data_IF_676368716000
#
_entry.id   IF_676368716000
#
_cell.length_a   1.000
_cell.length_b   1.000
_cell.length_c   1.000
_cell.angle_alpha   90.00
_cell.angle_beta   90.00
_cell.angle_gamma   90.00
#
_symmetry.space_group_name_H-M   'P 1'
#
loop_
_entity.id
_entity.type
_entity.pdbx_description
1 polymer ?
#
# COMPACT_ATOMS: atom_id res chain seq x y z
N UNK A 1 7.35 5.02 13.96
CA UNK A 1 5.83 4.36 13.55
C UNK A 1 6.14 3.06 13.83
N UNK A 2 4.78 2.51 14.00
CA UNK A 2 5.40 0.84 13.91
C UNK A 2 4.61 0.30 12.37
N UNK A 3 6.00 0.03 11.68
CA UNK A 3 5.12 -0.56 10.34
C UNK A 3 4.08 -1.78 10.13
N UNK A 4 2.98 -1.60 11.49
CA UNK A 4 1.87 -2.34 11.05
C UNK A 4 1.51 -1.76 9.38
N UNK A 5 0.85 -2.46 8.59
CA UNK A 5 0.23 -2.10 7.26
C UNK A 5 -0.93 -1.76 7.50
N UNK A 6 -1.55 -2.04 8.67
CA UNK A 6 -3.23 -2.19 8.77
C UNK A 6 -3.59 -0.90 9.80
N UNK A 7 -2.69 -0.48 10.95
CA UNK A 7 -2.79 0.25 12.00
C UNK A 7 -2.90 1.51 11.84
N UNK A 8 -2.15 2.26 10.66
CA UNK A 8 -2.32 3.59 10.60
C UNK A 8 -3.36 3.79 9.12
N UNK A 9 -4.95 3.41 9.33
CA UNK A 9 -5.96 3.36 8.49
C UNK A 9 -6.16 4.69 8.43
N UNK A 10 -6.33 5.06 9.77
CA UNK A 10 -7.17 6.64 10.55
C UNK A 10 -6.52 7.86 10.69
N UNK A 11 -5.32 7.86 10.22
CA UNK A 11 -4.35 9.40 10.86
C UNK A 11 -4.03 9.73 8.88
N UNK A 12 -4.50 10.92 8.82
CA UNK A 12 -3.54 11.78 7.34
C UNK A 12 -2.31 11.13 7.03
N UNK A 13 -2.02 10.65 5.82
CA UNK A 13 -0.88 10.04 6.09
C UNK A 13 0.30 11.24 5.71
N UNK A 14 1.50 10.77 6.75
CA UNK A 14 2.63 12.08 6.42
C UNK A 14 3.38 11.34 5.37
N UNK A 15 3.84 12.19 4.68
CA UNK A 15 5.46 11.83 3.91
C UNK A 15 6.49 11.09 4.76
N UNK A 16 7.24 9.60 4.32
CA UNK A 16 7.86 8.95 4.92
C UNK A 16 9.60 9.98 4.65
N UNK A 17 10.23 9.93 5.59
CA UNK A 17 11.19 10.46 5.17
C UNK A 17 12.64 9.02 5.92
N UNK A 18 13.75 9.07 5.16
CA UNK A 18 14.76 8.18 5.67
C UNK A 18 15.10 7.88 7.20
N UNK A 19 15.60 9.31 7.58
CA UNK A 19 15.21 9.62 8.71
C UNK A 19 14.42 8.81 9.97
N UNK A 20 13.11 8.38 9.42
CA UNK A 20 11.73 8.20 10.46
C UNK A 20 12.23 7.07 10.51
N UNK A 21 11.67 6.61 11.95
CA UNK A 21 12.41 5.65 13.08
C UNK A 21 10.85 4.94 12.41
N UNK A 22 10.90 3.25 12.90
CA UNK A 22 10.53 2.02 12.77
C UNK A 22 10.72 1.51 13.89
N UNK A 23 9.84 0.76 13.97
CA UNK A 23 9.89 -0.64 14.97
C UNK A 23 9.42 -2.07 13.72
N UNK A 24 10.47 -2.50 13.79
CA UNK A 24 10.39 -4.16 12.66
C UNK A 24 10.61 -5.22 13.35
N UNK A 25 9.93 -6.20 12.90
CA UNK A 25 10.30 -7.67 13.30
C UNK A 25 10.94 -8.13 12.48
N UNK A 26 12.73 -8.96 12.67
CA UNK A 26 13.15 -9.84 12.12
C UNK A 26 13.32 -11.35 12.59
N UNK A 27 12.52 -12.27 12.03
CA UNK A 27 12.45 -13.72 12.37
C UNK A 27 13.66 -14.72 12.40
N UNK A 28 13.74 -15.73 12.98
CA UNK A 28 14.82 -16.19 13.26
C UNK A 28 13.89 -17.97 12.62
N UNK A 29 15.12 -19.32 11.92
CA UNK A 29 14.58 -20.10 11.25
C UNK A 29 13.42 -21.09 12.48
N UNK A 30 13.89 -20.72 14.15
CA UNK A 30 12.29 -21.32 14.41
C UNK A 30 11.05 -20.50 14.72
N UNK A 31 11.19 -19.43 13.79
CA UNK A 31 10.17 -18.10 13.93
C UNK A 31 10.07 -17.55 14.88
N UNK A 32 10.73 -17.54 15.99
CA UNK A 32 10.86 -16.35 16.69
C UNK A 32 11.48 -15.10 16.05
N UNK A 33 11.34 -13.81 17.01
CA UNK A 33 11.56 -13.09 16.65
C UNK A 33 12.20 -12.03 17.46
N UNK A 34 13.28 -10.77 17.44
CA UNK A 34 13.17 -9.69 17.48
C UNK A 34 12.62 -8.53 17.08
N UNK A 35 12.51 -7.18 17.89
CA UNK A 35 12.05 -6.63 17.34
C UNK A 35 12.97 -5.29 17.58
N UNK A 36 13.46 -4.45 16.45
CA UNK A 36 14.71 -3.92 16.51
C UNK A 36 14.00 -2.39 15.99
N UNK A 37 14.63 -1.19 16.88
CA UNK A 37 14.43 -0.13 16.09
C UNK A 37 15.32 0.34 15.35
N UNK A 38 14.63 0.78 13.92
CA UNK A 38 15.86 0.92 12.65
C UNK A 38 15.30 2.33 12.13
N UNK A 39 16.22 2.46 11.73
CA UNK A 39 15.78 3.54 10.80
C UNK A 39 15.13 3.07 9.27
N UNK A 40 14.45 3.93 8.73
CA UNK A 40 13.76 3.42 7.53
C UNK A 40 14.92 3.43 6.26
N UNK A 41 15.65 4.45 6.28
CA UNK A 41 17.06 3.80 5.24
C UNK A 41 18.38 3.48 6.19
N UNK A 42 18.44 2.34 7.28
CA UNK A 42 19.45 1.95 7.53
C UNK A 42 19.66 0.67 6.34
N UNK A 43 20.90 0.44 6.53
CA UNK A 43 21.60 -0.70 5.84
C UNK A 43 21.22 -2.00 6.33
N UNK A 44 21.68 -2.79 5.69
CA UNK A 44 20.95 -4.40 6.21
C UNK A 44 21.81 -4.29 6.95
N UNK A 45 23.52 -4.13 6.87
CA UNK A 45 24.29 -4.46 8.04
C UNK A 45 23.88 -3.33 9.11
N UNK A 46 23.78 -2.32 9.49
CA UNK A 46 22.88 -1.65 10.59
C UNK A 46 21.75 -2.56 11.22
N UNK A 47 21.31 -2.97 10.29
CA UNK A 47 19.95 -3.91 10.38
C UNK A 47 20.80 -5.34 11.67
N UNK A 48 21.55 -5.92 10.99
CA UNK A 48 22.19 -7.05 11.72
C UNK A 48 22.79 -7.00 12.75
N UNK A 49 23.30 -5.41 12.89
CA UNK A 49 24.38 -5.67 14.29
C UNK A 49 22.89 -4.88 15.50
N UNK A 50 22.04 -4.39 14.85
CA UNK A 50 20.73 -4.11 15.96
C UNK A 50 20.33 -5.34 16.40
N UNK A 51 19.83 -6.79 15.19
CA UNK A 51 19.24 -8.04 15.63
C UNK A 51 20.81 -8.52 16.72
N UNK A 52 21.65 -8.98 16.46
CA UNK A 52 22.87 -9.46 17.01
C UNK A 52 22.91 -8.81 18.29
N UNK A 53 22.93 -7.29 18.54
CA UNK A 53 22.91 -6.79 20.13
C UNK A 53 22.06 -7.18 21.28
N UNK A 54 20.50 -7.33 20.40
CA UNK A 54 19.37 -7.77 20.51
C UNK A 54 19.61 -9.16 21.20
N UNK A 55 19.92 -10.14 20.20
CA UNK A 55 20.29 -11.27 20.25
C UNK A 55 21.41 -11.68 21.89
N UNK A 56 22.26 -10.83 22.00
CA UNK A 56 23.43 -11.00 22.62
C UNK A 56 22.51 -10.74 24.23
N UNK A 57 21.96 -9.66 24.84
CA UNK A 57 21.18 -9.52 25.65
C UNK A 57 19.99 -10.55 26.02
N UNK A 58 20.07 -12.23 25.62
CA UNK A 58 19.10 -12.75 25.65
C UNK A 58 19.65 -14.21 26.29
N UNK A 59 21.15 -14.30 26.00
CA UNK A 59 21.99 -15.69 26.00
C UNK A 59 22.91 -15.57 26.88
N UNK A 60 22.97 -16.01 27.88
CA UNK A 60 23.97 -16.25 28.77
C UNK A 60 24.90 -17.52 28.39
N UNK A 61 25.87 -17.44 27.42
CA UNK A 61 27.00 -17.98 27.15
C UNK A 61 27.65 -18.31 25.79
N UNK A 62 28.86 -18.23 25.27
CA UNK A 62 29.46 -17.99 24.17
C UNK A 62 29.55 -19.47 23.99
N UNK A 63 29.11 -19.79 22.18
CA UNK A 63 29.66 -20.78 21.54
C UNK A 63 29.38 -20.05 20.06
N UNK A 64 29.54 -19.66 18.74
CA UNK A 64 30.13 -19.47 17.76
C UNK A 64 29.49 -18.63 16.82
N UNK A 65 30.30 -17.24 16.78
CA UNK A 65 30.39 -16.47 16.10
C UNK A 65 30.07 -16.41 14.00
N UNK A 66 28.48 -17.60 14.26
CA UNK A 66 28.02 -17.53 12.69
C UNK A 66 27.44 -16.18 12.21
N UNK A 67 28.06 -15.86 11.45
CA UNK A 67 28.07 -14.40 10.64
C UNK A 67 26.50 -14.67 10.18
N UNK A 68 25.48 -13.74 10.80
CA UNK A 68 24.18 -13.19 10.27
C UNK A 68 24.32 -13.02 9.05
N UNK A 69 23.52 -13.51 8.13
CA UNK A 69 22.21 -12.97 6.89
C UNK A 69 21.32 -12.65 7.07
N UNK A 70 21.07 -11.68 6.41
CA UNK A 70 20.17 -11.34 6.61
C UNK A 70 19.19 -11.53 4.96
N UNK A 71 17.33 -12.00 5.05
CA UNK A 71 16.89 -12.61 4.28
C UNK A 71 15.64 -12.00 4.01
N UNK A 72 15.19 -11.70 2.88
CA UNK A 72 13.30 -11.49 2.75
C UNK A 72 13.31 -13.38 2.34
N UNK A 73 11.95 -13.22 2.88
CA UNK A 73 11.09 -14.37 2.68
C UNK A 73 9.50 -14.29 2.49
N UNK A 74 9.54 -14.83 0.95
CA UNK A 74 7.67 -14.15 0.77
C UNK A 74 6.93 -15.39 1.14
N UNK A 75 5.35 -15.20 1.07
CA UNK A 75 4.65 -16.05 1.64
C UNK A 75 4.60 -16.94 0.63
N UNK A 76 5.28 -17.58 -0.99
CA UNK A 76 5.59 -18.84 -1.62
C UNK A 76 6.58 -19.38 -1.07
N UNK A 77 6.89 -19.17 -0.46
CA UNK A 77 8.79 -19.90 0.13
C UNK A 77 10.00 -19.11 -0.86
N UNK A 78 9.70 -18.32 -1.98
CA UNK A 78 10.97 -17.76 -2.17
C UNK A 78 11.84 -16.69 -1.10
N UNK A 79 12.95 -17.44 -1.31
CA UNK A 79 13.80 -16.74 -0.22
C UNK A 79 14.94 -15.24 -1.36
N UNK A 80 15.61 -14.72 -0.87
CA UNK A 80 16.33 -13.73 -1.11
C UNK A 80 17.02 -13.33 -0.47
N UNK A 81 18.69 -13.43 -0.46
CA UNK A 81 20.18 -12.81 0.13
C UNK A 81 20.06 -11.42 0.29
N UNK A 82 20.10 -10.58 1.01
CA UNK A 82 20.41 -9.28 1.11
C UNK A 82 21.65 -8.68 1.42
N UNK A 83 22.51 -8.29 0.25
CA UNK A 83 23.67 -7.99 0.71
C UNK A 83 24.06 -6.48 1.60
N UNK A 84 25.31 -6.85 2.58
CA UNK A 84 25.06 -5.61 3.30
C UNK A 84 25.34 -4.64 3.50
N UNK A 85 25.54 -3.67 2.47
CA UNK A 85 25.21 -2.41 1.30
C UNK A 85 24.08 -1.94 1.03
N UNK A 86 23.05 -3.13 1.28
CA UNK A 86 21.66 -2.70 0.80
C UNK A 86 20.74 -1.49 1.58
N UNK A 87 20.37 -0.76 1.05
CA UNK A 87 19.18 -0.19 2.25
C UNK A 87 18.02 -0.03 1.69
N UNK A 88 17.03 0.72 2.92
CA UNK A 88 15.38 1.01 2.51
C UNK A 88 14.90 -0.54 2.48
N UNK A 89 15.65 -1.55 2.80
CA UNK A 89 14.94 -3.01 2.42
C UNK A 89 13.36 -3.40 2.97
N UNK A 90 12.93 -2.31 4.40
CA UNK A 90 11.84 -2.09 4.72
C UNK A 90 10.60 -1.85 3.45
N UNK A 91 11.08 -0.76 2.73
CA UNK A 91 9.94 -0.11 1.42
C UNK A 91 9.88 -1.19 0.57
N UNK A 92 11.04 -1.85 0.53
CA UNK A 92 10.89 -2.73 -1.22
C UNK A 92 10.56 -4.75 -0.32
N UNK A 93 10.08 -4.79 0.78
CA UNK A 93 9.64 -6.12 1.10
C UNK A 93 8.11 -6.01 0.28
N UNK A 94 8.15 -7.26 -0.15
CA UNK A 94 7.04 -7.44 -1.06
C UNK A 94 5.79 -7.52 0.07
N UNK A 95 4.37 -8.21 -0.52
CA UNK A 95 3.33 -8.33 0.14
C UNK A 95 3.43 -9.41 0.99
N UNK A 96 2.93 -9.55 2.09
CA UNK A 96 3.20 -10.43 3.32
C UNK A 96 4.95 -10.95 3.05
N UNK A 97 5.82 -10.66 2.66
CA UNK A 97 7.39 -10.77 2.53
C UNK A 97 7.78 -10.48 3.96
N UNK A 98 8.62 -10.71 4.90
CA UNK A 98 9.28 -11.20 6.51
C UNK A 98 10.42 -11.08 6.08
N UNK A 99 11.30 -10.30 6.90
CA UNK A 99 12.96 -10.39 7.40
C UNK A 99 13.11 -11.42 8.33
N UNK A 100 14.08 -12.29 7.64
CA UNK A 100 14.96 -13.42 8.78
C UNK A 100 16.41 -13.00 8.67
N UNK A 101 16.76 -13.15 9.94
CA UNK A 101 18.09 -13.17 10.20
C UNK A 101 18.61 -14.78 10.44
N UNK A 102 19.55 -15.22 9.98
CA UNK A 102 19.85 -16.73 9.91
C UNK A 102 21.55 -16.82 9.93
N UNK A 103 21.93 -17.74 9.56
CA UNK A 103 23.27 -18.21 9.48
C UNK A 103 23.25 -19.02 8.01
N UNK A 104 24.72 -18.83 7.08
CA UNK A 104 24.44 -19.64 6.22
C UNK A 104 24.13 -21.36 6.12
N UNK A 105 24.58 -21.62 6.98
CA UNK A 105 23.82 -22.86 7.12
C UNK A 105 22.06 -23.15 7.45
N UNK A 106 21.80 -22.53 7.42
CA UNK A 106 20.41 -22.67 8.09
C UNK A 106 19.55 -21.75 7.03
N UNK A 107 19.79 -21.33 5.70
CA UNK A 107 19.45 -20.40 5.12
C UNK A 107 18.37 -21.74 4.25
N UNK A 108 19.12 -22.94 3.90
CA UNK A 108 18.26 -23.90 3.09
C UNK A 108 16.86 -24.27 3.71
N UNK A 109 17.23 -24.49 5.10
CA UNK A 109 15.96 -24.74 6.28
C UNK A 109 14.97 -23.37 6.25
N UNK A 110 15.22 -22.58 5.89
CA UNK A 110 13.91 -21.66 6.59
C UNK A 110 12.72 -22.04 5.74
N UNK A 111 11.98 -21.63 6.51
CA UNK A 111 10.24 -22.01 6.02
C UNK A 111 9.44 -20.37 5.91
N UNK A 112 8.71 -20.10 4.79
CA UNK A 112 7.51 -19.14 5.32
C UNK A 112 7.25 -19.11 6.72
N UNK A 113 6.51 -18.05 7.46
CA UNK A 113 5.94 -17.78 8.75
C UNK A 113 4.52 -18.98 8.56
N UNK A 114 4.33 -19.69 9.27
CA UNK A 114 2.60 -20.09 9.26
C UNK A 114 1.61 -19.28 9.14
N UNK A 115 0.75 -19.29 7.97
CA UNK A 115 -0.34 -18.04 7.11
C UNK A 115 -1.00 -17.47 8.62
N UNK A 116 -0.07 -16.00 9.00
CA UNK A 116 -0.39 -15.47 9.77
C UNK A 116 -2.42 -15.02 9.93
N UNK A 117 -2.71 -15.15 8.67
CA UNK A 117 -3.57 -14.64 8.33
C UNK A 117 -4.70 -15.57 7.78
N UNK A 118 -5.26 -16.59 8.72
CA UNK A 118 -6.33 -17.55 8.32
C UNK A 118 -7.45 -16.65 7.85
N UNK A 119 -7.26 -16.03 6.72
CA UNK A 119 -8.59 -15.20 6.41
C UNK A 119 -9.54 -16.33 6.70
N UNK A 120 -10.63 -16.22 7.45
CA UNK A 120 -11.73 -16.89 8.05
C UNK A 120 -12.46 -17.10 6.69
N UNK A 121 -12.96 -18.25 6.15
CA UNK A 121 -14.15 -18.09 5.04
C UNK A 121 -15.38 -17.86 5.36
N UNK A 122 -15.76 -16.92 4.71
CA UNK A 122 -16.95 -16.27 5.22
C UNK A 122 -16.93 -14.93 4.36
N UNK A 123 -18.36 -14.30 4.46
CA UNK A 123 -18.67 -12.96 3.53
C UNK A 123 -17.79 -11.93 4.39
N UNK A 124 -16.87 -11.38 3.66
CA UNK A 124 -15.82 -10.10 3.77
C UNK A 124 -16.66 -8.92 4.12
N UNK A 125 -16.49 -8.17 4.69
CA UNK A 125 -16.86 -6.61 4.66
C UNK A 125 -17.15 -5.92 3.39
N UNK A 126 -16.62 -6.72 2.37
CA UNK A 126 -16.90 -5.70 0.75
C UNK A 126 -17.74 -6.57 0.83
N UNK A 127 -18.70 -7.90 1.09
CA UNK A 127 -20.19 -7.58 0.28
C UNK A 127 -21.61 -7.12 1.39
N UNK A 128 -20.99 -6.20 1.91
CA UNK A 128 -21.74 -5.61 2.48
C UNK A 128 -21.80 -4.03 1.84
N UNK A 129 -20.64 -3.60 1.95
CA UNK A 129 -20.22 -2.16 1.63
C UNK A 129 -20.79 -1.95 0.25
N UNK A 130 -20.97 -0.57 0.10
CA UNK A 130 -21.43 0.09 -1.20
C UNK A 130 -20.33 -0.09 -2.42
N UNK A 131 -20.49 -0.08 -3.55
CA UNK A 131 -19.23 -0.03 -4.72
C UNK A 131 -18.76 1.42 -4.67
N UNK A 132 -19.68 2.32 -4.52
CA UNK A 132 -18.93 3.67 -4.14
C UNK A 132 -18.23 4.07 -3.32
N UNK A 133 -19.07 3.24 -1.51
CA UNK A 133 -18.33 3.98 -0.53
C UNK A 133 -16.74 3.30 -0.74
N UNK A 134 -16.56 2.38 -1.39
CA UNK A 134 -15.15 1.08 -1.50
C UNK A 134 -14.13 2.03 -2.41
N UNK A 135 -14.82 2.34 -3.53
CA UNK A 135 -14.35 3.08 -4.80
C UNK A 135 -13.34 4.26 -4.63
N UNK A 136 -14.40 5.17 -3.10
CA UNK A 136 -14.32 6.27 -2.52
C UNK A 136 -13.32 6.31 -1.69
N UNK A 137 -13.01 5.57 -0.77
CA UNK A 137 -12.18 5.39 -0.09
C UNK A 137 -10.72 4.65 -0.24
N UNK A 138 -10.42 3.76 -1.53
CA UNK A 138 -9.54 3.65 -2.69
C UNK A 138 -9.02 5.05 -2.83
N UNK A 139 -9.34 6.02 -3.87
CA UNK A 139 -9.91 7.06 -4.17
C UNK A 139 -8.93 7.81 -3.37
N UNK A 140 -9.29 8.05 -1.95
CA UNK A 140 -8.74 8.75 -1.44
C UNK A 140 -7.43 8.64 -0.44
N UNK A 141 -7.43 7.20 -0.19
CA UNK A 141 -6.11 6.56 0.62
C UNK A 141 -5.04 6.74 -0.80
N UNK A 142 -4.95 6.40 -1.91
CA UNK A 142 -4.11 6.39 -3.11
C UNK A 142 -3.85 7.94 -3.49
N UNK A 143 -4.52 9.45 -3.23
CA UNK A 143 -4.25 10.29 -3.14
C UNK A 143 -3.67 10.75 -2.44
N UNK A 144 -3.64 9.98 -0.66
CA UNK A 144 -2.93 10.60 0.35
C UNK A 144 -1.56 10.19 0.22
N UNK A 145 -1.16 8.77 -0.86
CA UNK A 145 -0.08 7.98 -0.91
C UNK A 145 0.42 9.17 -2.09
N UNK A 146 -0.05 9.36 -2.75
CA UNK A 146 0.44 10.34 -4.25
C UNK A 146 1.03 11.33 -4.17
N UNK A 147 0.08 11.92 -2.95
CA UNK A 147 0.81 13.15 -2.33
C UNK A 147 1.96 13.09 -2.00
N UNK A 148 1.91 12.16 -1.06
CA UNK A 148 3.25 12.20 0.05
C UNK A 148 4.64 11.85 -1.44
N UNK A 149 4.56 11.78 -2.37
CA UNK A 149 5.78 11.29 -3.99
C UNK A 149 6.08 12.35 -3.81
N UNK A 150 7.88 12.77 -3.23
CA UNK A 150 8.46 13.98 -3.59
C UNK A 150 8.37 13.47 -5.47
N UNK A 151 8.82 14.87 -6.36
CA UNK A 151 8.56 14.40 -7.47
C UNK A 151 10.17 13.92 -8.40
N UNK A 152 11.24 14.41 -7.35
CA UNK A 152 12.58 13.73 -7.26
C UNK A 152 12.96 11.93 -7.20
N UNK A 153 11.26 11.49 -6.30
CA UNK A 153 11.65 10.10 -5.78
C UNK A 153 11.54 9.42 -7.34
N UNK A 154 10.89 10.03 -8.66
CA UNK A 154 10.97 9.30 -9.87
C UNK A 154 11.95 9.61 -10.32
N UNK A 155 13.01 10.54 -10.29
CA UNK A 155 14.28 10.74 -11.00
C UNK A 155 15.33 9.54 -10.18
N UNK A 156 15.37 9.55 -8.88
CA UNK A 156 16.29 8.85 -7.94
C UNK A 156 15.78 7.53 -8.39
N UNK A 157 14.57 6.86 -8.39
CA UNK A 157 14.09 5.34 -9.10
C UNK A 157 14.77 5.03 -10.38
N UNK A 158 14.98 5.66 -10.81
CA UNK A 158 15.42 5.80 -12.75
C UNK A 158 16.64 5.93 -12.68
N UNK A 159 17.36 6.60 -11.88
CA UNK A 159 18.65 7.22 -12.16
C UNK A 159 19.55 6.44 -11.65
N UNK A 160 19.29 6.33 -10.00
CA UNK A 160 19.95 5.60 -9.25
C UNK A 160 19.69 3.65 -9.03
N UNK A 161 18.64 3.18 -9.23
CA UNK A 161 18.02 1.84 -9.22
C UNK A 161 17.76 1.31 -7.87
N UNK A 162 18.93 0.84 -7.27
CA UNK A 162 18.90 -0.37 -5.84
C UNK A 162 19.28 1.05 -5.05
N UNK A 163 20.99 1.81 -5.52
CA UNK A 163 21.18 3.14 -5.04
C UNK A 163 20.03 3.82 -4.69
N UNK A 164 18.89 4.17 -5.76
CA UNK A 164 18.48 5.64 -5.17
C UNK A 164 17.10 5.16 -4.06
N UNK A 165 16.98 3.62 -3.48
CA UNK A 165 16.29 3.23 -2.79
C UNK A 165 15.53 3.98 -1.12
N UNK A 166 16.63 4.87 -0.74
CA UNK A 166 17.03 5.47 0.15
C UNK A 166 16.15 7.02 -0.11
N UNK A 167 15.80 7.42 -1.04
CA UNK A 167 14.90 8.70 -1.31
C UNK A 167 13.75 8.54 -1.99
N UNK A 168 13.49 7.15 -2.22
CA UNK A 168 12.02 6.45 -3.04
C UNK A 168 10.88 6.21 -2.22
N UNK A 169 11.25 5.72 -1.04
CA UNK A 169 10.32 5.36 0.03
C UNK A 169 8.63 5.49 -0.26
N UNK A 170 8.30 6.94 -0.19
CA UNK A 170 6.49 7.02 -0.87
C UNK A 170 6.35 6.41 -2.20
N UNK A 171 7.52 6.14 -3.33
CA UNK A 171 6.77 5.99 -4.27
C UNK A 171 7.14 4.59 -4.41
N UNK A 172 7.85 3.98 -3.54
CA UNK A 172 7.70 2.61 -3.19
C UNK A 172 6.45 1.82 -2.53
N UNK A 173 5.86 2.29 -1.84
CA UNK A 173 4.55 2.24 -0.65
C UNK A 173 3.34 2.91 -1.90
N UNK A 174 3.35 3.35 -2.65
CA UNK A 174 2.25 3.14 -3.93
C UNK A 174 2.26 2.10 -4.52
N UNK A 175 3.50 1.60 -5.15
CA UNK A 175 3.52 0.67 -5.81
C UNK A 175 3.49 -0.42 -5.21
N UNK A 176 4.10 -0.90 -3.85
CA UNK A 176 3.51 -2.06 -3.64
C UNK A 176 1.81 -2.06 -3.06
N UNK A 177 1.01 -1.07 -2.92
CA UNK A 177 0.09 -0.17 -2.67
C UNK A 177 -1.15 -0.43 -3.96
N UNK A 178 -0.24 -1.20 -5.53
CA UNK A 178 -1.02 -0.85 -6.61
C UNK A 178 -1.25 -2.78 -6.59
N UNK A 179 0.24 -3.36 -6.04
CA UNK A 179 0.22 -4.77 -6.16
C UNK A 179 -0.81 -5.22 -4.95
N UNK A 180 -0.84 -4.49 -3.92
CA UNK A 180 -2.06 -5.22 -2.97
C UNK A 180 -3.10 -5.28 -3.44
N UNK A 181 -3.33 -3.81 -4.05
CA UNK A 181 -5.09 -3.80 -4.35
C UNK A 181 -5.56 -5.19 -5.43
N UNK A 182 -4.27 -5.35 -6.57
CA UNK A 182 -4.43 -6.46 -7.34
C UNK A 182 -4.31 -7.82 -6.59
N UNK A 183 -4.09 -8.25 -5.43
CA UNK A 183 -3.90 -9.16 -4.88
C UNK A 183 -5.29 -9.18 -4.26
N UNK A 184 -5.81 -8.12 -3.42
CA UNK A 184 -7.31 -8.42 -2.80
C UNK A 184 -8.24 -8.63 -3.06
N UNK A 185 -8.10 -8.23 -5.24
CA UNK A 185 -9.24 -8.50 -5.68
C UNK A 185 -9.13 -10.27 -5.81
N UNK A 186 -7.98 -10.61 -5.95
CA UNK A 186 -7.91 -12.24 -6.60
C UNK A 186 -8.48 -12.76 -5.23
N UNK A 187 -8.00 -12.63 -3.94
CA UNK A 187 -8.38 -13.19 -2.52
C UNK A 187 -9.71 -12.69 -2.22
N UNK A 188 -10.12 -12.21 -2.17
CA UNK A 188 -11.58 -11.52 -2.62
C UNK A 188 -13.00 -13.06 -2.92
N UNK A 189 -12.14 -12.72 -4.33
CA UNK A 189 -13.16 -13.96 -5.66
C UNK A 189 -12.92 -15.02 -5.37
N UNK A 190 -11.39 -15.58 -4.79
CA UNK A 190 -11.09 -17.41 -4.24
C UNK A 190 -11.32 -17.58 -2.90
N UNK A 191 -11.81 -16.69 -2.17
CA UNK A 191 -12.10 -17.16 -1.10
C UNK A 191 -13.89 -17.27 -0.78
N UNK A 192 -14.58 -16.79 -1.87
CA UNK A 192 -15.70 -16.58 -2.06
C UNK A 192 -16.17 -18.02 -2.66
N UNK A 193 -16.84 -19.16 -1.62
CA UNK A 193 -17.15 -20.33 -1.69
C UNK A 193 -18.45 -20.02 -2.71
N UNK A 194 -19.31 -19.76 -2.40
CA UNK A 194 -20.62 -19.58 -3.02
C UNK A 194 -20.82 -18.77 -4.14
N UNK A 195 -21.05 -19.81 -5.28
CA UNK A 195 -20.76 -20.06 -6.63
C UNK A 195 -21.51 -17.97 -7.50
N UNK A 196 -22.88 -18.08 -6.44
CA UNK A 196 -24.03 -17.00 -6.29
C UNK A 196 -23.16 -15.71 -5.88
N UNK A 197 -22.15 -15.87 -4.65
CA UNK A 197 -22.04 -14.36 -4.15
C UNK A 197 -20.86 -14.08 -4.69
N UNK A 198 -19.98 -15.15 -5.22
CA UNK A 198 -18.96 -14.88 -6.05
C UNK A 198 -19.21 -14.50 -7.40
N UNK A 199 -20.39 -14.85 -8.48
CA UNK A 199 -21.07 -13.75 -8.91
C UNK A 199 -20.97 -12.35 -9.09
N UNK A 200 -21.82 -12.54 -8.18
CA UNK A 200 -22.23 -11.10 -7.13
C UNK A 200 -21.23 -9.58 -6.89
N UNK A 201 -19.80 -10.80 -6.24
CA UNK A 201 -18.74 -9.38 -5.79
C UNK A 201 -17.95 -9.08 -7.29
N UNK A 202 -17.82 -10.48 -8.06
CA UNK A 202 -17.14 -10.08 -9.46
C UNK A 202 -18.18 -8.71 -10.58
N UNK A 203 -19.05 -8.89 -10.37
CA UNK A 203 -19.86 -7.86 -11.04
C UNK A 203 -19.57 -6.22 -9.98
N UNK A 204 -19.32 -6.27 -8.52
CA UNK A 204 -19.32 -5.13 -7.60
C UNK A 204 -17.93 -4.62 -8.25
N UNK A 205 -16.58 -5.63 -8.39
CA UNK A 205 -15.58 -5.28 -8.37
C UNK A 205 -15.86 -4.77 -9.67
N UNK A 206 -16.01 -4.85 -10.78
CA UNK A 206 -16.25 -4.55 -11.87
C UNK A 206 -16.89 -2.96 -11.64
N UNK A 207 -17.99 -2.65 -10.91
CA UNK A 207 -18.52 -1.39 -10.52
C UNK A 207 -17.46 -0.67 -9.79
N UNK A 208 -16.51 -1.20 -8.75
CA UNK A 208 -15.85 -0.19 -8.36
C UNK A 208 -14.50 0.40 -9.24
N UNK A 209 -14.37 -0.57 -10.12
CA UNK A 209 -13.42 -0.10 -11.12
C UNK A 209 -13.60 0.70 -12.03
N UNK A 210 -15.01 0.77 -12.51
CA UNK A 210 -15.66 1.78 -12.96
C UNK A 210 -15.90 3.13 -12.28
N UNK A 211 -16.55 3.08 -11.38
CA UNK A 211 -16.29 4.47 -10.55
C UNK A 211 -14.73 4.67 -10.14
N UNK A 212 -13.76 4.43 -9.64
CA UNK A 212 -12.27 5.00 -9.53
C UNK A 212 -12.02 5.03 -10.72
N UNK A 213 -12.43 5.14 -12.31
CA UNK A 213 -12.16 5.59 -13.34
C UNK A 213 -13.03 6.95 -13.74
N UNK A 214 -14.11 7.07 -13.29
CA UNK A 214 -15.12 8.03 -13.16
C UNK A 214 -14.29 9.16 -12.27
N UNK A 215 -13.99 8.86 -10.91
CA UNK A 215 -12.96 9.57 -9.91
C UNK A 215 -11.34 9.92 -10.58
N UNK A 216 -11.53 9.39 -11.55
CA UNK A 216 -9.94 9.40 -12.28
C UNK A 216 -8.82 9.01 -11.24
N UNK A 217 -9.31 8.09 -10.66
CA UNK A 217 -8.03 7.44 -9.94
C UNK A 217 -8.08 5.67 -10.87
N UNK A 218 -6.57 5.99 -11.94
CA UNK A 218 -6.56 5.54 -12.62
C UNK A 218 -5.72 4.02 -12.05
N UNK A 219 -5.38 4.66 -10.97
CA UNK A 219 -4.25 3.28 -10.44
C UNK A 219 -4.80 2.59 -9.60
N UNK A 220 -5.87 3.17 -9.53
CA UNK A 220 -6.62 1.50 -8.58
C UNK A 220 -7.49 0.85 -9.74
N UNK A 221 -8.34 1.58 -10.66
CA UNK A 221 -8.95 1.07 -12.10
C UNK A 221 -8.06 0.12 -12.18
N UNK A 222 -6.65 0.33 -12.92
CA UNK A 222 -5.81 -0.23 -13.63
C UNK A 222 -5.68 -1.47 -12.22
N UNK A 223 -5.40 -1.09 -11.39
CA UNK A 223 -4.72 -2.74 -10.57
C UNK A 223 -5.73 -4.00 -10.18
N UNK A 224 -7.12 -3.14 -10.50
CA UNK A 224 -8.20 -4.10 -10.24
C UNK A 224 -8.59 -4.72 -11.40
N UNK A 225 -8.46 -4.05 -12.78
CA UNK A 225 -8.29 -4.81 -14.33
C UNK A 225 -7.16 -5.94 -14.33
N UNK A 226 -6.24 -5.44 -14.10
CA UNK A 226 -5.09 -6.43 -13.57
C UNK A 226 -5.15 -7.67 -12.53
N UNK A 227 -6.36 -7.56 -11.28
CA UNK A 227 -6.57 -8.69 -10.55
C UNK A 227 -7.61 -9.51 -11.44
N UNK A 228 -8.64 -8.72 -11.73
CA UNK A 228 -9.64 -9.62 -12.64
C UNK A 228 -8.69 -10.57 -14.17
N UNK A 229 -7.87 -9.90 -14.33
CA UNK A 229 -7.34 -10.49 -15.44
C UNK A 229 -6.17 -12.01 -14.95
N UNK A 230 -6.28 -12.11 -13.53
CA UNK A 230 -5.42 -12.67 -13.16
C UNK A 230 -5.49 -14.30 -13.97
N UNK A 231 -4.22 -15.41 -13.94
CA UNK A 231 -5.10 -16.46 -13.78
C UNK A 231 -6.20 -16.99 -13.44
N UNK A 232 -5.71 -17.30 -12.01
CA UNK A 232 -6.57 -17.90 -11.35
C UNK A 232 -7.78 -17.39 -11.15
N UNK A 233 -8.67 -16.04 -11.64
CA UNK A 233 -9.45 -15.40 -11.83
C UNK A 233 -10.47 -15.81 -13.37
N UNK A 234 -9.32 -15.65 -14.08
CA UNK A 234 -9.53 -15.76 -15.46
C UNK A 234 -10.33 -16.98 -15.92
N UNK A 235 -9.66 -18.12 -15.51
CA UNK A 235 -10.16 -19.72 -15.52
C UNK A 235 -11.51 -20.12 -14.96
N UNK A 236 -12.35 -19.00 -13.92
CA UNK A 236 -13.14 -19.26 -12.95
C UNK A 236 -15.00 -19.24 -14.15
N UNK A 237 -14.60 -20.28 -14.80
CA UNK A 237 -15.64 -19.90 -16.03
C UNK A 237 -17.15 -20.10 -15.78
N UNK A 238 -17.65 -20.90 -15.33
CA UNK A 238 -19.00 -20.73 -14.48
C UNK A 238 -18.95 -19.50 -13.58
N UNK A 239 -17.92 -18.59 -13.01
CA UNK A 239 -18.48 -17.39 -12.49
C UNK A 239 -18.52 -16.44 -13.50
N UNK A 240 -18.11 -16.41 -14.65
CA UNK A 240 -17.98 -15.51 -15.46
C UNK A 240 -19.36 -15.68 -16.53
N UNK A 241 -19.90 -16.69 -16.89
CA UNK A 241 -21.09 -17.62 -17.55
C UNK A 241 -22.25 -16.73 -16.57
N UNK A 242 -22.23 -15.84 -15.56
CA UNK A 242 -23.24 -15.75 -14.53
C UNK A 242 -23.18 -14.34 -14.32
N UNK A 243 -22.36 -13.50 -15.08
CA UNK A 243 -21.91 -12.29 -15.13
C UNK A 243 -22.88 -11.66 -15.98
N UNK A 244 -23.57 -10.97 -15.82
CA UNK A 244 -24.85 -10.34 -16.60
C UNK A 244 -24.44 -9.84 -17.82
N UNK A 245 -24.86 -9.95 -19.29
CA UNK A 245 -24.33 -9.44 -20.45
C UNK A 245 -23.98 -7.97 -20.35
N UNK A 246 -24.31 -7.01 -19.96
CA UNK A 246 -23.97 -5.62 -19.40
C UNK A 246 -22.52 -5.28 -19.24
N UNK A 247 -22.38 -5.96 -17.80
CA UNK A 247 -21.24 -6.37 -17.12
C UNK A 247 -19.70 -6.75 -17.67
N UNK A 248 -19.98 -7.79 -18.69
CA UNK A 248 -19.11 -8.89 -19.71
C UNK A 248 -19.03 -7.59 -20.16
N UNK A 249 -19.35 -6.64 -21.06
CA UNK A 249 -19.23 -6.05 -22.19
C UNK A 249 -18.44 -4.83 -21.30
N UNK A 250 -18.98 -3.88 -20.39
CA UNK A 250 -18.61 -3.39 -19.88
C UNK A 250 -16.85 -3.55 -19.18
N UNK A 251 -16.61 -4.58 -18.58
CA UNK A 251 -15.36 -5.64 -18.68
C UNK A 251 -14.19 -5.31 -19.67
N UNK A 252 -15.21 -6.07 -20.51
CA UNK A 252 -14.33 -6.03 -22.03
C UNK A 252 -14.03 -4.39 -23.09
N UNK A 253 -14.62 -3.63 -22.17
CA UNK A 253 -14.43 -2.17 -22.71
C UNK A 253 -12.95 -1.86 -21.44
N UNK A 254 -12.71 -2.57 -20.68
CA UNK A 254 -12.02 -1.97 -19.50
C UNK A 254 -10.66 -2.65 -20.01
N UNK A 255 -10.63 -3.82 -20.27
CA UNK A 255 -9.64 -4.88 -20.85
C UNK A 255 -9.13 -4.22 -22.30
N UNK A 256 -9.75 -3.30 -23.47
CA UNK A 256 -8.87 -2.29 -24.38
C UNK A 256 -8.67 -1.36 -23.97
N UNK A 257 -8.96 -0.48 -22.43
CA UNK A 257 -8.49 0.29 -21.99
C UNK A 257 -7.13 0.03 -21.44
N UNK A 258 -6.72 -0.98 -20.85
CA UNK A 258 -5.73 -1.89 -20.34
C UNK A 258 -5.04 -2.36 -21.42
N UNK A 259 -5.44 -2.60 -22.10
CA UNK A 259 -4.28 -3.00 -23.56
C UNK A 259 -2.98 -2.43 -23.35
N UNK A 260 -1.60 -3.41 -23.71
CA UNK A 260 -0.78 -2.47 -23.91
C UNK A 260 0.09 -2.53 -25.30
N UNK A 261 -1.00 -2.60 -25.95
CA UNK A 261 -0.69 -2.51 -27.69
C UNK A 261 -0.42 -1.26 -28.15
N UNK A 262 0.59 -0.65 -29.01
CA UNK A 262 0.95 0.39 -29.43
C UNK A 262 1.39 1.01 -28.30
N UNK A 263 2.24 0.81 -27.42
CA UNK A 263 2.73 1.60 -26.04
C UNK A 263 1.66 2.17 -25.26
N UNK A 264 0.08 1.29 -24.99
CA UNK A 264 -1.00 1.24 -24.18
C UNK A 264 -1.33 2.85 -24.72
N UNK A 265 -2.26 2.84 -25.99
CA UNK A 265 -2.29 4.24 -26.55
C UNK A 265 -3.59 4.32 -26.45
N UNK A 266 -4.71 3.32 -26.05
CA UNK A 266 -6.09 3.54 -25.09
C UNK A 266 -5.40 4.26 -24.26
N UNK A 267 -4.95 4.08 -23.27
CA UNK A 267 -4.93 4.72 -21.82
C UNK A 267 -3.87 5.82 -21.82
N UNK A 268 -3.38 6.22 -22.83
CA UNK A 268 -2.87 7.38 -23.12
C UNK A 268 -4.14 8.42 -23.24
N UNK A 269 -4.56 8.35 -24.59
CA UNK A 269 -5.63 8.52 -25.08
C UNK A 269 -6.66 9.55 -24.25
N UNK A 270 -7.12 8.40 -23.37
CA UNK A 270 -8.32 8.28 -22.13
C UNK A 270 -7.54 9.63 -21.13
N UNK A 271 -6.09 9.24 -20.64
CA UNK A 271 -5.08 10.08 -19.43
C UNK A 271 -5.09 11.34 -20.03
N UNK A 272 -4.66 12.25 -21.53
CA UNK A 272 -4.76 12.95 -22.28
C UNK A 272 -5.61 14.13 -21.97
N UNK A 273 -7.24 13.14 -22.07
CA UNK A 273 -8.56 14.50 -21.70
C UNK A 273 -8.87 14.44 -20.66
N UNK A 274 -8.40 13.74 -19.50
CA UNK A 274 -8.66 14.19 -17.78
C UNK A 274 -8.36 15.71 -17.25
N UNK A 275 -8.87 16.01 -16.37
CA UNK A 275 -8.43 17.12 -15.84
C UNK A 275 -8.03 16.91 -14.17
N UNK A 276 -6.55 17.80 -13.46
CA UNK A 276 -6.29 17.58 -12.27
C UNK A 276 -7.92 17.62 -11.36
N UNK A 277 -7.69 16.87 -10.31
CA UNK A 277 -6.77 15.97 -9.67
C UNK A 277 -6.92 14.76 -10.65
N UNK A 278 -5.87 14.11 -10.71
CA UNK A 278 -5.90 12.70 -11.59
C UNK A 278 -4.67 11.85 -10.72
N UNK A 279 -5.27 10.49 -10.53
CA UNK A 279 -4.04 9.43 -10.01
C UNK A 279 -3.83 8.83 -11.14
N UNK A 280 -2.75 8.64 -12.02
CA UNK A 280 -2.00 7.90 -13.02
C UNK A 280 -1.91 6.64 -12.48
N UNK A 281 -2.03 5.38 -13.92
CA UNK A 281 -1.14 4.67 -13.18
C UNK A 281 0.39 4.61 -13.31
N UNK A 282 0.76 4.68 -12.31
CA UNK A 282 1.99 5.05 -11.54
C UNK A 282 3.51 3.99 -12.69
N UNK A 283 3.11 2.60 -12.57
CA UNK A 283 3.91 1.74 -13.19
C UNK A 283 4.38 2.18 -14.34
N UNK A 284 3.64 2.48 -15.53
CA UNK A 284 3.77 3.07 -16.85
C UNK A 284 4.34 4.37 -16.75
N UNK A 285 4.32 5.04 -15.81
CA UNK A 285 4.86 6.59 -15.64
C UNK A 285 6.53 5.93 -15.80
N UNK A 286 6.58 4.89 -14.63
CA UNK A 286 8.05 4.83 -13.86
C UNK A 286 8.87 3.78 -15.73
N UNK A 287 7.76 3.00 -16.42
CA UNK A 287 8.53 2.55 -17.31
C UNK A 287 8.88 3.71 -19.03
N UNK A 288 8.14 4.48 -18.64
CA UNK A 288 8.04 5.65 -19.87
C UNK A 288 9.65 6.19 -19.12
N UNK A 289 10.01 6.67 -17.65
CA UNK A 289 11.21 7.56 -17.41
C UNK A 289 12.35 6.76 -17.48
N UNK A 290 11.89 5.25 -17.15
CA UNK A 290 13.03 3.84 -17.46
C UNK A 290 13.86 3.89 -18.94
N UNK A 291 12.64 3.65 -19.73
CA UNK A 291 12.93 3.73 -21.02
C UNK A 291 13.50 5.16 -21.97
N UNK A 292 13.21 6.25 -21.14
CA UNK A 292 14.40 7.40 -21.56
C UNK A 292 15.59 7.29 -20.94
N UNK A 293 15.66 7.02 -19.90
CA UNK A 293 16.67 7.00 -19.24
C UNK A 293 17.94 6.02 -20.00
N UNK A 294 17.23 4.94 -19.93
CA UNK A 294 18.20 3.47 -20.55
C UNK A 294 18.53 3.86 -22.23
N UNK A 295 17.25 4.90 -22.87
CA UNK A 295 17.73 4.78 -23.98
C UNK A 295 18.66 6.12 -24.95
N UNK A 296 19.22 6.79 -23.74
CA UNK A 296 20.46 7.70 -23.86
C UNK A 296 21.13 8.09 -23.03
N UNK A 297 22.12 8.13 -22.93
CA UNK A 297 23.75 8.49 -22.03
C UNK A 297 23.14 9.84 -21.83
N UNK A 298 23.73 9.98 -19.85
CA UNK A 298 23.52 11.20 -19.45
C UNK A 298 24.52 11.73 -19.31
N UNK A 299 25.67 11.17 -20.00
CA UNK A 299 27.21 12.35 -20.77
C UNK A 299 27.26 12.05 -22.10
N UNK A 300 27.61 12.91 -22.82
CA UNK A 300 28.00 12.72 -23.93
C UNK A 300 29.37 13.36 -24.12
N UNK A 301 30.15 12.92 -24.49
CA UNK A 301 31.80 13.60 -24.31
C UNK A 301 32.15 14.23 -23.70
N UNK A 302 31.97 13.51 -22.26
CA UNK A 302 31.95 14.25 -20.43
C UNK A 302 31.15 15.37 -20.69
N UNK A 303 30.21 15.79 -21.52
CA UNK A 303 29.34 16.96 -21.13
C UNK A 303 27.82 16.24 -21.02
N UNK A 304 27.56 17.09 -19.94
CA UNK A 304 25.92 16.66 -19.70
C UNK A 304 25.06 16.95 -21.01
N UNK A 305 24.36 15.49 -20.94
CA UNK A 305 22.95 15.62 -22.42
C UNK A 305 21.78 16.25 -21.36
N UNK A 306 21.85 17.69 -22.08
CA UNK A 306 20.38 18.42 -21.52
C UNK A 306 19.22 17.97 -21.97
N UNK A 307 19.07 17.13 -22.94
CA UNK A 307 18.05 17.22 -23.84
C UNK A 307 17.49 15.84 -23.17
N UNK A 308 18.19 14.99 -23.19
CA UNK A 308 18.00 13.71 -22.23
C UNK A 308 16.83 14.70 -20.85
N UNK A 309 17.98 15.41 -20.28
CA UNK A 309 17.22 16.00 -18.85
C UNK A 309 16.25 16.85 -19.04
N UNK A 310 15.84 17.84 -19.91
CA UNK A 310 14.67 18.22 -20.21
C UNK A 310 13.49 17.36 -20.35
N UNK A 311 13.81 16.08 -21.69
CA UNK A 311 12.65 15.30 -21.55
C UNK A 311 12.25 14.48 -19.94
N UNK A 312 13.21 13.79 -19.08
CA UNK A 312 12.81 13.38 -18.09
C UNK A 312 12.06 14.47 -17.44
N UNK A 313 12.40 15.77 -16.93
CA UNK A 313 12.01 16.92 -16.25
C UNK A 313 10.37 17.01 -16.63
N UNK A 314 10.43 17.32 -18.31
CA UNK A 314 8.73 17.25 -18.80
C UNK A 314 7.82 16.02 -18.56
N UNK A 315 8.45 15.01 -17.94
CA UNK A 315 8.08 13.70 -17.60
C UNK A 315 6.84 14.11 -16.03
N UNK A 316 8.19 14.14 -15.61
CA UNK A 316 8.07 14.36 -13.59
C UNK A 316 7.14 15.98 -13.92
N UNK A 317 7.39 16.97 -14.69
CA UNK A 317 6.63 18.07 -14.62
C UNK A 317 4.81 17.66 -14.69
N UNK A 318 4.28 16.98 -15.53
CA UNK A 318 3.32 16.04 -15.62
C UNK A 318 2.75 15.29 -14.70
N UNK A 319 3.37 15.10 -13.92
CA UNK A 319 3.09 14.23 -12.29
C UNK A 319 2.76 15.32 -11.51
N UNK A 320 3.45 16.32 -11.64
CA UNK A 320 3.17 17.84 -10.73
C UNK A 320 1.72 18.45 -11.03
N UNK A 321 1.68 18.39 -12.47
CA UNK A 321 0.23 19.02 -12.99
C UNK A 321 -1.06 17.87 -12.98
N UNK A 322 -0.61 16.59 -12.45
CA UNK A 322 -1.91 15.65 -12.08
C UNK A 322 -2.81 15.60 -11.00
N UNK A 323 -1.57 16.74 -9.82
CA UNK A 323 -1.41 16.72 -8.40
C UNK A 323 -1.81 18.20 -8.08
N UNK A 324 -2.60 18.66 -9.22
CA UNK A 324 -2.19 20.78 -9.16
C UNK A 324 -3.79 21.06 -8.40
N UNK A 325 -4.73 20.13 -8.37
CA UNK A 325 -5.56 20.65 -8.13
C UNK A 325 -6.04 20.06 -6.53
N UNK A 326 -6.68 20.02 -5.78
CA UNK A 326 -7.28 19.09 -4.12
C UNK A 326 -8.01 18.29 -4.93
N UNK A 327 -8.20 16.64 -3.97
CA UNK A 327 -9.46 15.74 -4.07
C UNK A 327 -10.73 16.74 -4.11
N UNK A 328 -11.71 16.85 -4.86
CA UNK A 328 -13.36 17.40 -3.77
C UNK A 328 -13.29 16.20 -2.78
N UNK A 329 -13.33 16.38 -1.68
CA UNK A 329 -13.81 15.48 -1.14
C UNK A 329 -16.02 15.60 -1.45
N UNK A 330 -16.37 14.82 -1.79
CA UNK A 330 -17.86 14.80 -1.91
C UNK A 330 -17.77 14.89 -0.54
N UNK A 331 -19.03 15.82 0.37
CA UNK A 331 -19.53 15.63 2.23
C UNK A 331 -20.10 14.20 2.21
N UNK A 332 -19.22 13.64 2.70
CA UNK A 332 -20.37 12.37 3.27
C UNK A 332 -21.14 12.55 3.70
N UNK A 333 -22.57 12.03 3.45
CA UNK A 333 -23.88 12.17 4.73
C UNK A 333 -23.90 12.33 5.69
N UNK A 334 -22.75 12.35 6.72
CA UNK A 334 -21.99 11.68 7.87
C UNK A 334 -21.72 12.90 9.14
N UNK A 335 -22.14 13.69 8.53
CA UNK A 335 -21.59 14.94 9.41
C UNK A 335 -22.73 15.80 10.25
N UNK A 336 -23.26 14.70 10.87
CA UNK A 336 -24.10 15.32 11.98
C UNK A 336 -23.15 15.43 13.06
N UNK A 337 -23.45 16.69 13.35
CA UNK A 337 -22.31 17.33 14.11
C UNK A 337 -22.72 16.61 15.58
N UNK A 338 -21.10 16.55 16.66
CA UNK A 338 -21.18 15.73 17.96
C UNK A 338 -22.26 16.83 18.37
N UNK A 339 -23.43 15.82 19.49
CA UNK A 339 -23.62 17.01 20.19
C UNK A 339 -22.65 17.89 21.37
N UNK A 340 -23.37 18.90 22.03
CA UNK A 340 -22.30 19.93 22.36
C UNK A 340 -21.67 19.25 23.93
N UNK A 341 -20.56 19.17 24.16
CA UNK A 341 -20.11 18.14 25.64
C UNK A 341 -20.71 19.27 26.53
N UNK A 342 -21.83 18.35 27.48
CA UNK A 342 -22.14 19.08 29.21
C UNK A 342 -20.62 18.62 29.48
N UNK A 343 -20.06 19.93 29.64
CA UNK A 343 -19.18 20.01 31.10
C UNK A 343 -19.49 19.83 32.32
N UNK A 344 -18.67 19.10 33.54
CA UNK A 344 -18.78 18.76 34.42
C UNK A 344 -18.86 19.78 35.54
N UNK A 345 -19.95 20.50 36.29
CA UNK A 345 -19.97 21.91 36.87
C UNK A 345 -18.82 21.25 37.81
N UNK A 346 -18.22 22.26 38.26
CA UNK A 346 -17.02 22.79 39.43
C UNK A 346 -17.74 22.34 40.77
N UNK A 347 -16.80 21.89 41.48
CA UNK A 347 -17.46 22.25 42.80
C UNK A 347 -17.11 23.50 43.67
N UNK A 348 -17.70 23.77 44.21
CA UNK A 348 -17.68 24.81 44.84
C UNK A 348 -18.97 24.98 45.89
N UNK A 349 -18.13 24.71 47.45
CA UNK A 349 -18.96 24.72 48.76
C UNK A 349 -20.19 24.84 48.75
N UNK A 350 -20.64 24.13 50.35
CA UNK A 350 -21.89 23.74 51.32
C UNK A 350 -21.65 25.13 51.83
N UNK A 351 -22.88 25.41 52.72
CA UNK A 351 -23.42 23.95 53.50
C UNK A 351 -25.08 24.03 53.55
N UNK A 352 -25.32 23.23 54.00
CA UNK A 352 -26.93 22.35 55.25
C UNK A 352 -27.50 23.42 55.80
N UNK A 353 -28.96 23.16 55.51
CA UNK A 353 -29.40 23.16 56.95
C UNK A 353 -30.09 21.58 57.10
N UNK A 354 -29.79 20.94 57.98
CA UNK A 354 -31.48 20.20 58.67
C UNK A 354 -32.38 20.98 58.96
N UNK A 355 -33.44 20.68 58.96
CA UNK A 355 -35.19 20.73 59.57
C UNK A 355 -35.69 19.90 58.82
N UNK A 356 -36.58 18.98 58.90
CA UNK A 356 -37.43 18.15 60.34
C UNK A 356 -38.79 18.61 59.76
N UNK A 357 -39.65 17.59 60.46
CA UNK A 357 -40.92 17.10 60.81
C UNK A 357 -41.84 17.17 59.38
N UNK A 358 -42.79 15.80 59.62
CA UNK A 358 -43.80 15.48 59.24
C UNK A 358 -44.99 16.09 60.09
N UNK A 359 -46.10 16.82 58.99
CA UNK A 359 -47.58 16.92 60.13
C UNK A 359 -48.05 17.80 58.31
N UNK A 360 -49.36 18.11 57.73
CA UNK A 360 -51.12 17.15 58.46
C UNK A 360 -51.37 17.41 57.45
N UNK A 361 -52.86 16.65 57.19
CA UNK A 361 -53.99 16.64 56.67
C UNK A 361 -54.47 18.15 56.75
N UNK A 362 -55.47 18.65 55.81
CA UNK A 362 -56.66 19.10 56.12
C UNK A 362 -56.86 20.06 54.78
N UNK A 363 -58.07 19.80 54.16
CA UNK A 363 -58.48 21.10 52.94
C UNK A 363 -59.26 20.75 52.23
#
# INVERSE_FOLDING_TARGET
>A
RHFRRIDSCLQTRVAFRGSDEIFCRVYMPDHSYVTIRSRLSASVQDILASVTEKLQYSEEQSTREDALILVTMASSGEKAVLQPSEECVFTTLGINSHLFACTRDTFDSLVPLPEEIQVVPGDTEIHRAEPEDIANHLTAFHWELFRCIHELEFVDYVFHGERGRRETANLELLLQRCSEVQHWVGTELLLCESLGKRAHLLKKLIKIAAICKQNQDMLSFYAIIIGLNNAAISRLRLTWEKLPGKFKNLFRKFENLTDPCRNHKTYREVLAKMKPPLIPFVPLILKDLTFLHEGSKTLLDGLVNVEKLHCIAEKVRTIRKYRSRPLCESPSRSSLRPPPAVLPGGAGRAPCPCVGIRHGRFG
#
